data_IF_755541383308
#
_entry.id   IF_755541383308
#
_cell.length_a   1.000
_cell.length_b   1.000
_cell.length_c   1.000
_cell.angle_alpha   90.00
_cell.angle_beta   90.00
_cell.angle_gamma   90.00
#
_symmetry.space_group_name_H-M   'P 1'
#
loop_
_entity.id
_entity.type
_entity.pdbx_description
1 polymer ?
#
# COMPACT_ATOMS: atom_id res chain seq x y z
N UNK A 1 -11.90 -0.71 4.94
CA UNK A 1 -11.12 -1.02 5.93
C UNK A 1 -10.29 -0.01 6.51
N UNK A 2 -10.06 0.40 8.37
CA UNK A 2 -9.51 1.07 8.59
C UNK A 2 -7.45 1.25 8.31
N UNK A 3 -7.55 2.45 7.78
CA UNK A 3 -5.79 2.78 7.80
C UNK A 3 -4.65 2.88 8.61
N UNK A 4 -4.30 2.60 8.79
CA UNK A 4 -3.29 2.91 10.43
C UNK A 4 -1.32 2.81 9.16
N UNK A 5 -0.85 4.06 9.87
CA UNK A 5 0.36 4.45 8.96
C UNK A 5 1.43 4.79 10.44
N UNK A 6 2.64 3.58 10.43
CA UNK A 6 3.56 4.15 11.49
C UNK A 6 4.53 5.13 11.09
N UNK A 7 4.29 6.46 11.38
CA UNK A 7 5.42 7.56 11.03
C UNK A 7 6.37 7.66 12.00
N UNK A 8 7.85 7.53 10.97
CA UNK A 8 9.07 7.88 12.03
C UNK A 8 9.08 9.49 12.39
N UNK A 9 8.57 10.06 11.02
CA UNK A 9 9.28 11.72 11.02
C UNK A 9 10.45 12.24 10.58
N UNK A 10 11.05 11.13 9.69
CA UNK A 10 12.18 11.82 8.93
C UNK A 10 12.08 12.73 7.52
N UNK A 11 10.96 12.71 7.06
CA UNK A 11 9.97 13.33 5.90
C UNK A 11 9.67 14.44 5.95
N UNK A 12 10.10 15.18 4.71
CA UNK A 12 9.75 16.73 4.61
C UNK A 12 8.04 16.64 4.44
N UNK A 13 7.59 17.19 5.74
CA UNK A 13 6.52 17.13 6.05
C UNK A 13 5.40 17.92 5.25
N UNK A 14 6.08 18.95 4.07
CA UNK A 14 4.86 19.37 3.34
C UNK A 14 4.43 18.17 1.80
N UNK A 15 5.67 17.27 1.57
CA UNK A 15 5.41 16.30 1.12
C UNK A 15 5.09 15.08 1.30
N UNK A 16 4.91 14.77 2.83
CA UNK A 16 4.01 13.44 3.18
C UNK A 16 2.73 13.34 2.71
N UNK A 17 2.97 11.72 2.27
CA UNK A 17 1.31 11.72 2.04
C UNK A 17 0.65 11.19 3.13
N UNK A 18 1.43 10.36 4.28
CA UNK A 18 0.32 9.83 5.51
C UNK A 18 0.32 11.23 6.26
N UNK A 19 1.02 12.24 6.29
CA UNK A 19 0.64 13.57 7.10
C UNK A 19 -0.94 13.92 6.34
N UNK A 20 -1.39 13.96 5.07
CA UNK A 20 -2.06 14.55 4.16
C UNK A 20 -3.16 13.73 4.56
N UNK A 21 -3.19 12.45 4.75
CA UNK A 21 -4.04 11.39 5.13
C UNK A 21 -4.76 11.85 6.44
N UNK A 22 -3.69 11.51 7.35
CA UNK A 22 -4.43 12.20 8.58
C UNK A 22 -5.09 13.33 9.09
N UNK A 23 -4.75 14.39 7.86
CA UNK A 23 -5.02 15.37 7.91
C UNK A 23 -6.90 15.57 7.33
N UNK A 24 -7.11 14.68 6.44
CA UNK A 24 -8.50 14.12 5.53
C UNK A 24 -9.29 13.31 6.60
N UNK A 25 -8.99 12.90 7.40
CA UNK A 25 -9.37 11.61 8.74
C UNK A 25 -9.32 10.65 7.70
N UNK A 26 -8.28 10.56 6.84
CA UNK A 26 -8.49 8.89 5.75
C UNK A 26 -7.43 7.95 6.40
N UNK A 27 -6.58 7.85 7.28
CA UNK A 27 -5.74 7.31 7.95
C UNK A 27 -5.24 7.82 9.54
N UNK A 28 -5.18 6.92 10.28
CA UNK A 28 -4.55 7.42 11.58
C UNK A 28 -3.06 6.82 11.82
N UNK A 29 -2.40 8.29 12.40
CA UNK A 29 -1.00 7.94 12.12
C UNK A 29 -0.76 7.59 13.61
N UNK A 30 0.43 6.94 13.85
CA UNK A 30 1.07 6.49 14.65
C UNK A 30 2.78 6.52 15.01
N UNK A 31 3.31 7.22 15.79
CA UNK A 31 4.47 7.65 16.59
C UNK A 31 5.35 6.43 17.14
N UNK A 32 4.77 5.78 17.19
CA UNK A 32 5.45 4.38 18.00
C UNK A 32 4.53 2.94 17.69
N UNK A 33 5.82 2.31 17.36
CA UNK A 33 4.88 0.66 16.84
C UNK A 33 4.03 0.09 17.66
N UNK A 34 4.04 0.31 19.01
CA UNK A 34 3.30 -0.65 19.91
C UNK A 34 2.22 -0.05 20.02
N UNK A 35 1.76 1.24 19.47
CA UNK A 35 0.74 1.88 19.42
C UNK A 35 -0.43 1.07 17.82
N UNK A 36 0.44 0.58 16.95
CA UNK A 36 -0.48 0.16 15.66
C UNK A 36 -0.79 -0.61 16.10
N UNK A 37 -2.06 -1.19 15.17
CA UNK A 37 -2.89 -2.52 15.46
C UNK A 37 -2.77 -3.08 14.77
N UNK A 38 -3.07 -4.33 15.17
CA UNK A 38 -2.96 -5.60 14.11
C UNK A 38 -3.77 -5.58 12.90
N UNK A 39 -3.28 -5.93 12.33
CA UNK A 39 -3.77 -5.88 10.55
C UNK A 39 -2.83 -6.48 9.77
N UNK A 40 -3.12 -6.39 8.07
CA UNK A 40 -2.47 -6.42 7.13
C UNK A 40 -1.17 -5.22 7.08
N UNK A 41 0.10 -5.97 7.69
CA UNK A 41 1.30 -4.63 7.36
C UNK A 41 2.02 -4.96 5.91
N UNK A 42 1.37 -3.99 5.46
CA UNK A 42 2.30 -3.77 3.42
C UNK A 42 3.86 -3.50 3.84
N UNK A 43 4.55 -4.67 3.65
CA UNK A 43 5.95 -4.55 3.85
C UNK A 43 6.47 -5.27 2.29
N UNK A 44 7.61 -4.30 1.92
CA UNK A 44 8.02 -4.83 0.40
C UNK A 44 9.35 -6.05 0.91
N UNK A 45 9.70 -6.76 1.95
CA UNK A 45 10.34 -7.33 2.67
C UNK A 45 9.74 -9.16 2.47
N UNK A 46 8.15 -8.55 3.15
CA UNK A 46 7.53 -9.78 2.98
C UNK A 46 7.54 -11.01 1.72
N UNK A 47 7.58 -12.38 2.20
CA UNK A 47 8.04 -13.57 1.03
C UNK A 47 6.63 -13.73 0.17
N UNK A 48 5.29 -13.91 0.82
CA UNK A 48 4.15 -13.25 0.36
C UNK A 48 3.49 -12.10 -0.08
N UNK A 49 3.01 -12.59 -1.30
CA UNK A 49 2.22 -11.45 -2.27
C UNK A 49 0.84 -10.70 -1.57
N UNK A 50 0.61 -10.00 -1.03
CA UNK A 50 -1.26 -9.36 -0.83
C UNK A 50 -2.14 -10.33 -1.71
N UNK A 51 -3.35 -10.58 -1.28
CA UNK A 51 -4.12 -11.11 -2.25
C UNK A 51 -5.55 -11.02 -1.31
N UNK A 52 -6.83 -11.46 -1.84
CA UNK A 52 -8.08 -10.87 -1.74
C UNK A 52 -7.86 -11.87 -0.48
N UNK A 53 -7.53 -13.38 -0.25
CA UNK A 53 -7.60 -13.90 1.11
C UNK A 53 -6.93 -13.37 2.48
N UNK A 54 -6.36 -12.38 2.38
CA UNK A 54 -5.54 -11.22 3.63
C UNK A 54 -6.50 -10.57 4.12
N UNK A 55 -7.72 -10.43 3.63
CA UNK A 55 -8.71 -9.04 3.59
C UNK A 55 -9.31 -9.68 5.29
N UNK A 56 -9.26 -11.00 5.66
CA UNK A 56 -10.19 -11.54 6.68
C UNK A 56 -8.97 -11.57 7.94
N UNK A 57 -7.96 -11.97 7.68
CA UNK A 57 -6.70 -12.03 8.46
C UNK A 57 -6.07 -10.24 9.03
N UNK A 58 -6.50 -9.79 8.39
CA UNK A 58 -6.23 -8.31 8.83
C UNK A 58 -7.39 -7.62 9.54
N UNK A 59 -8.43 -8.40 10.12
CA UNK A 59 -9.59 -8.29 10.66
C UNK A 59 -10.22 -6.53 10.34
N UNK A 60 -10.09 -6.44 8.96
CA UNK A 60 -10.43 -4.98 8.78
C UNK A 60 -9.40 -3.50 8.86
N UNK A 61 -8.29 -3.62 9.21
CA UNK A 61 -7.51 -3.06 9.42
C UNK A 61 -5.79 -3.11 8.40
N UNK A 62 -5.43 -2.16 7.55
CA UNK A 62 -4.53 -2.04 7.04
C UNK A 62 -3.56 -1.02 7.64
N UNK A 63 -1.79 -1.35 7.73
CA UNK A 63 -0.84 -0.88 7.72
C UNK A 63 0.19 -0.43 7.12
N UNK A 64 0.22 1.28 6.98
CA UNK A 64 1.27 0.98 6.05
C UNK A 64 2.50 1.17 6.68
N UNK A 65 4.06 1.52 6.37
CA UNK A 65 4.75 2.54 7.36
C UNK A 65 5.10 3.70 6.21
N UNK A 66 5.53 4.80 6.73
CA UNK A 66 5.84 5.77 5.84
C UNK A 66 7.09 6.27 7.06
N UNK A 67 8.18 6.09 6.16
CA UNK A 67 9.71 5.94 6.50
C UNK A 67 10.42 6.60 4.70
N UNK A 68 11.75 7.35 5.14
CA UNK A 68 12.37 7.22 4.07
C UNK A 68 13.15 5.71 3.26
N UNK A 69 12.97 5.60 2.23
CA UNK A 69 13.75 4.58 1.26
C UNK A 69 15.18 4.32 1.93
N UNK A 70 15.96 5.51 2.52
CA UNK A 70 17.14 4.85 3.08
C UNK A 70 17.45 4.21 3.88
N UNK A 71 16.34 4.59 4.80
CA UNK A 71 16.08 4.51 6.25
C UNK A 71 15.14 2.76 6.65
N UNK A 72 14.51 2.92 5.77
CA UNK A 72 13.51 1.44 5.52
C UNK A 72 14.61 0.31 5.12
N UNK A 73 14.55 -0.63 6.52
CA UNK A 73 15.65 -2.11 6.44
C UNK A 73 14.15 -2.60 7.11
N UNK A 74 14.55 -4.17 6.81
CA UNK A 74 13.85 -4.94 7.64
C UNK A 74 13.26 -4.82 8.88
N UNK A 75 14.03 -4.36 9.53
CA UNK A 75 14.10 -4.06 10.94
C UNK A 75 12.78 -3.17 11.70
N UNK A 76 12.70 -2.19 10.12
CA UNK A 76 10.99 -0.98 10.18
C UNK A 76 10.06 -2.03 10.65
N UNK A 77 10.08 -3.32 9.83
CA UNK A 77 8.54 -3.96 9.58
C UNK A 77 8.49 -4.79 10.69
N UNK A 78 8.50 -4.26 12.37
CA UNK A 78 8.51 -5.55 13.32
C UNK A 78 7.16 -4.92 13.52
N UNK A 79 5.97 -4.38 13.30
CA UNK A 79 4.56 -4.33 13.22
C UNK A 79 4.16 -5.88 13.65
N UNK A 80 2.76 -5.81 14.83
CA UNK A 80 1.89 -6.75 14.87
C UNK A 80 1.33 -7.12 14.04
N UNK A 81 1.14 -8.10 12.91
CA UNK A 81 0.23 -8.30 12.02
C UNK A 81 0.65 -9.57 10.90
N UNK A 82 0.08 -9.50 10.15
CA UNK A 82 0.52 -10.04 8.83
C UNK A 82 1.36 -9.52 7.84
N UNK A 83 2.43 -9.68 7.41
CA UNK A 83 3.07 -9.44 6.67
C UNK A 83 2.86 -9.42 5.10
N UNK A 84 2.61 -8.81 4.30
CA UNK A 84 2.71 -8.97 2.79
C UNK A 84 3.04 -7.99 2.04
N UNK A 85 3.70 -8.19 0.67
CA UNK A 85 4.55 -7.59 -0.01
C UNK A 85 3.14 -7.19 -1.14
N UNK A 86 3.33 -5.44 -1.83
CA UNK A 86 2.16 -5.41 -3.01
C UNK A 86 2.98 -5.94 -3.95
N UNK A 87 2.11 -6.74 -4.91
CA UNK A 87 3.22 -7.03 -6.21
C UNK A 87 2.89 -5.68 -7.09
N UNK A 88 3.13 -6.35 -8.22
CA UNK A 88 4.06 -5.50 -9.57
C UNK A 88 3.13 -4.20 -9.56
N UNK A 89 3.41 -2.76 -9.68
CA UNK A 89 2.49 -1.73 -9.49
C UNK A 89 3.00 -0.73 -10.10
N UNK A 90 2.65 0.63 -10.86
CA UNK A 90 3.39 1.38 -11.42
C UNK A 90 3.42 2.70 -10.68
N UNK A 91 4.22 3.40 -10.25
CA UNK A 91 3.69 4.77 -9.30
C UNK A 91 3.31 5.99 -10.50
N UNK A 92 2.75 6.57 -9.73
CA UNK A 92 2.21 8.05 -10.53
C UNK A 92 2.03 9.22 -9.68
N UNK A 93 2.50 9.46 -8.57
CA UNK A 93 3.28 10.40 -7.77
C UNK A 93 4.11 10.59 -8.36
N UNK A 94 4.34 12.18 -8.65
CA UNK A 94 5.42 12.73 -8.86
C UNK A 94 6.94 12.50 -9.23
N UNK A 95 7.19 12.47 -8.26
CA UNK A 95 8.22 11.81 -8.10
C UNK A 95 8.75 10.77 -8.74
N UNK A 96 8.10 9.65 -8.55
CA UNK A 96 8.49 8.47 -9.06
C UNK A 96 7.83 7.93 -10.47
N UNK A 97 6.92 8.64 -10.68
CA UNK A 97 5.94 8.77 -12.03
C UNK A 97 7.05 7.58 -13.09
N UNK A 98 5.95 6.36 -13.48
CA UNK A 98 6.21 5.39 -14.44
C UNK A 98 7.11 4.70 -13.49
N UNK A 99 7.69 4.35 -12.60
CA UNK A 99 8.94 3.43 -12.04
C UNK A 99 8.20 2.65 -11.27
N UNK A 100 8.06 0.98 -11.69
CA UNK A 100 7.68 0.09 -10.56
C UNK A 100 8.22 0.22 -9.25
N UNK A 101 7.23 -0.71 -8.42
CA UNK A 101 7.71 -0.15 -7.02
C UNK A 101 7.76 0.63 -5.99
N UNK A 102 7.84 1.48 -7.03
CA UNK A 102 8.00 2.82 -6.56
C UNK A 102 6.93 3.59 -5.97
N UNK A 103 6.17 3.16 -5.12
CA UNK A 103 4.52 3.70 -4.80
C UNK A 103 4.89 4.86 -3.51
N UNK A 104 3.73 5.95 -3.19
CA UNK A 104 3.76 6.46 -1.91
C UNK A 104 2.96 5.49 -1.17
N UNK A 105 2.83 6.13 0.27
CA UNK A 105 2.32 5.64 1.55
C UNK A 105 0.79 5.49 1.06
N UNK A 106 0.47 6.43 0.09
CA UNK A 106 -1.08 6.59 -0.18
C UNK A 106 -1.25 5.61 -1.28
N UNK A 107 -0.68 5.22 -2.26
CA UNK A 107 -0.81 4.47 -3.69
C UNK A 107 -0.63 2.93 -3.02
N UNK A 108 0.26 2.71 -1.91
CA UNK A 108 0.21 1.31 -1.61
C UNK A 108 -0.55 1.30 -0.89
N UNK A 109 -1.81 2.05 0.13
CA UNK A 109 -2.94 1.78 0.75
C UNK A 109 -3.89 1.62 0.07
N UNK A 110 -3.84 2.80 -1.00
CA UNK A 110 -5.37 2.47 -1.87
C UNK A 110 -5.32 1.06 -2.65
N UNK A 111 -3.92 0.86 -3.37
CA UNK A 111 -3.44 -0.81 -3.83
C UNK A 111 -4.32 -2.09 -3.10
N UNK A 112 -3.74 -1.74 -1.60
CA UNK A 112 -4.14 -3.02 -1.25
C UNK A 112 -6.09 -2.72 -0.93
N UNK A 113 -6.68 -1.87 -0.86
CA UNK A 113 -8.25 -1.67 -0.78
C UNK A 113 -8.63 -2.08 -2.27
N UNK A 114 -7.75 -1.81 -3.41
CA UNK A 114 -8.42 -2.50 -4.55
C UNK A 114 -7.82 -3.61 -4.36
N UNK A 115 -7.29 -4.51 -4.04
CA UNK A 115 -6.53 -6.14 -4.01
C UNK A 115 -7.76 -7.07 -3.33
N UNK A 116 -8.56 -5.86 -2.02
CA UNK A 116 -9.31 -6.36 -1.59
C UNK A 116 -10.74 -6.28 -1.81
N UNK A 117 -10.76 -5.70 -2.94
CA UNK A 117 -12.15 -5.52 -3.76
C UNK A 117 -12.95 -3.84 -2.97
N UNK A 118 -12.03 -3.54 -1.84
CA UNK A 118 -12.55 -2.20 -1.88
C UNK A 118 -12.32 -0.99 -3.01
N UNK A 119 -12.81 -0.41 -4.03
CA UNK A 119 -12.66 0.00 -5.00
C UNK A 119 -12.92 1.38 -4.34
N UNK A 120 -14.17 1.62 -3.76
CA UNK A 120 -14.64 2.99 -3.42
C UNK A 120 -13.85 3.48 -2.11
N UNK A 121 -12.77 2.47 -1.30
CA UNK A 121 -12.20 3.22 -0.39
C UNK A 121 -10.54 3.78 -0.78
N UNK A 122 -10.27 2.92 -1.61
CA UNK A 122 -9.22 3.26 -2.63
C UNK A 122 -9.32 4.77 -3.33
N UNK A 123 -10.51 5.03 -4.06
CA UNK A 123 -11.31 6.59 -4.44
C UNK A 123 -11.11 7.44 -3.52
N UNK A 124 -11.71 6.80 -2.03
CA UNK A 124 -11.26 8.14 -1.08
C UNK A 124 -10.04 8.38 -0.28
N UNK A 125 -9.24 7.22 -0.35
CA UNK A 125 -7.99 7.28 -0.35
C UNK A 125 -7.30 8.76 -0.75
N UNK A 126 -7.24 8.50 -1.78
CA UNK A 126 -6.67 9.15 -3.25
C UNK A 126 -7.03 10.11 -3.84
N UNK A 127 -8.40 10.96 -3.24
CA UNK A 127 -9.20 11.98 -3.69
C UNK A 127 -8.19 13.52 -3.08
N UNK A 128 -7.75 13.25 -1.99
CA UNK A 128 -6.91 14.55 -1.57
C UNK A 128 -5.57 14.58 -2.74
N UNK A 129 -5.70 13.98 -3.68
CA UNK A 129 -4.10 13.63 -4.35
C UNK A 129 -4.18 13.89 -5.77
N UNK A 130 -3.72 15.18 -6.20
CA UNK A 130 -4.22 15.19 -7.49
C UNK A 130 -3.92 14.02 -8.81
N UNK A 131 -2.86 13.69 -8.15
CA UNK A 131 -2.49 12.49 -9.44
C UNK A 131 -3.07 11.09 -8.74
N UNK A 132 -4.12 10.88 -7.74
CA UNK A 132 -4.53 10.01 -7.36
C UNK A 132 -5.31 9.09 -8.50
N UNK A 133 -6.31 9.82 -9.13
CA UNK A 133 -7.10 9.07 -10.37
C UNK A 133 -5.71 8.64 -11.39
N UNK A 134 -5.33 8.92 -11.61
CA UNK A 134 -4.05 9.07 -12.49
C UNK A 134 -3.18 7.26 -11.58
N UNK A 135 -3.46 6.98 -10.93
CA UNK A 135 -2.21 5.93 -10.04
C UNK A 135 -3.84 5.01 -11.02
N UNK A 136 -5.05 4.83 -10.04
CA UNK A 136 -5.67 4.11 -10.71
C UNK A 136 -6.13 3.74 -12.29
N UNK A 137 -6.12 4.63 -13.04
CA UNK A 137 -5.99 4.62 -14.63
C UNK A 137 -4.95 4.23 -15.30
N UNK A 138 -3.56 4.22 -14.60
CA UNK A 138 -2.49 3.53 -14.69
C UNK A 138 -2.09 1.93 -14.33
N UNK A 139 -2.77 1.64 -13.12
CA UNK A 139 -3.18 0.39 -12.47
C UNK A 139 -4.47 -0.45 -12.92
N UNK A 140 -4.97 0.23 -13.83
CA UNK A 140 -6.62 -0.67 -13.81
C UNK A 140 -6.47 -2.09 -14.13
N UNK A 141 -5.92 -2.32 -14.77
CA UNK A 141 -5.50 -3.80 -15.57
C UNK A 141 -4.97 -4.98 -14.32
N UNK A 142 -3.87 -4.58 -14.07
CA UNK A 142 -3.28 -5.77 -12.99
C UNK A 142 -3.97 -5.25 -11.41
N UNK A 143 -4.76 -4.04 -11.24
CA UNK A 143 -5.52 -4.03 -9.84
C UNK A 143 -6.82 -5.00 -9.88
N UNK A 144 -7.41 -4.67 -11.35
CA UNK A 144 -8.41 -5.48 -11.74
C UNK A 144 -7.90 -7.13 -11.82
N UNK A 145 -7.09 -7.72 -11.77
CA UNK A 145 -6.60 -8.80 -12.10
C UNK A 145 -6.28 -9.60 -10.53
N UNK A 146 -5.47 -8.46 -9.67
CA UNK A 146 -5.41 -9.32 -8.64
C UNK A 146 -6.60 -9.12 -7.73
N UNK A 147 -7.33 -8.14 -8.25
CA UNK A 147 -8.61 -8.44 -7.09
C UNK A 147 -9.54 -9.87 -7.18
N UNK A 148 -9.57 -10.29 -8.17
CA UNK A 148 -10.43 -11.82 -8.56
C UNK A 148 -8.79 -12.97 -8.41
N UNK A 149 -7.96 -12.99 -8.24
CA UNK A 149 -6.85 -14.24 -7.56
C UNK A 149 -7.90 -14.75 -6.11
N UNK A 150 -7.68 -15.79 -5.99
CA UNK A 150 -7.63 -16.60 -4.75
C UNK A 150 -6.95 -15.90 -3.89
N UNK A 151 -5.29 -15.98 -4.11
CA UNK A 151 -4.40 -16.32 -3.11
C UNK A 151 -3.08 -15.47 -3.56
N UNK A 152 -2.34 -15.62 -2.51
CA UNK A 152 -0.94 -15.11 -2.87
C UNK A 152 -0.36 -15.89 -4.50
N UNK A 153 -0.23 -17.20 -4.58
CA UNK A 153 0.40 -17.27 -5.91
C UNK A 153 -0.58 -17.49 -6.83
N UNK A 154 -1.38 -16.93 -7.08
CA UNK A 154 -2.22 -16.39 -8.15
C UNK A 154 -1.85 -15.00 -8.63
N UNK A 155 -1.87 -13.89 -7.33
CA UNK A 155 -1.31 -12.75 -7.70
C UNK A 155 -0.04 -12.83 -8.17
N UNK A 156 1.18 -13.38 -7.72
CA UNK A 156 2.68 -13.49 -8.57
C UNK A 156 2.24 -14.43 -9.89
N UNK A 157 1.34 -15.27 -9.89
CA UNK A 157 1.54 -15.43 -11.42
C UNK A 157 0.90 -14.42 -12.38
N UNK A 158 0.01 -14.00 -12.10
CA UNK A 158 -0.81 -12.62 -12.86
C UNK A 158 0.63 -11.70 -12.87
N UNK A 159 1.46 -11.32 -11.69
CA UNK A 159 2.87 -10.32 -11.49
C UNK A 159 3.36 -10.74 -12.42
N UNK A 160 3.86 -11.78 -12.62
CA UNK A 160 4.96 -12.48 -13.81
C UNK A 160 4.34 -12.32 -15.41
N UNK A 161 3.19 -12.26 -15.50
CA UNK A 161 2.62 -11.19 -17.23
C UNK A 161 3.71 -10.19 -17.06
N UNK A 162 3.71 -9.13 -16.01
CA UNK A 162 3.93 -7.78 -16.67
C UNK A 162 5.13 -7.68 -16.46
N UNK A 163 5.78 -8.72 -15.16
CA UNK A 163 7.48 -8.50 -15.43
C UNK A 163 8.10 -9.36 -16.80
N UNK A 164 7.80 -10.13 -17.91
CA UNK A 164 8.20 -10.64 -18.98
C UNK A 164 8.03 -9.88 -20.03
N UNK A 165 7.57 -8.57 -19.76
CA UNK A 165 7.23 -7.57 -20.92
C UNK A 165 9.04 -6.54 -20.40
N UNK A 166 9.69 -6.44 -19.85
CA UNK A 166 11.09 -5.89 -19.73
C UNK A 166 12.51 -6.69 -20.42
#
# INVERSE_FOLDING_TARGET
MECHVYYEGDDDPDKCTARRLERFDEAILHRSMGQVPYGVVLNPHAEQALSPADAEEGLGTLVALDCSWESAGEAAFRMNGIHRALPFLVAANPVNYGRPFRLTTVEALAAACCIFGERDRAEELLEPFRWGETFLTLNEEPLRRYSECADSSEVVAVQEDYLADE
#
